data_IF_164564243493
#
_entry.id   IF_164564243493
#
_cell.length_a   1.000
_cell.length_b   1.000
_cell.length_c   1.000
_cell.angle_alpha   90.00
_cell.angle_beta   90.00
_cell.angle_gamma   90.00
#
_symmetry.space_group_name_H-M   'P 1'
#
loop_
_entity.id
_entity.type
_entity.pdbx_description
1 polymer ?
#
# COMPACT_ATOMS: atom_id res chain seq x y z
N UNK A 1 4.67 -12.76 0.02
CA UNK A 1 3.79 -13.32 -0.76
C UNK A 1 2.60 -12.73 -0.45
N UNK A 2 1.86 -12.05 -1.62
CA UNK A 2 0.23 -11.99 -1.88
C UNK A 2 -0.27 -13.04 -1.29
N UNK A 3 -1.53 -12.82 0.01
CA UNK A 3 -2.45 -13.40 0.14
C UNK A 3 -3.16 -13.92 -0.96
N UNK A 4 -3.82 -15.26 -1.79
CA UNK A 4 -4.56 -15.67 -3.18
C UNK A 4 -6.02 -14.90 -2.97
N UNK A 5 -6.67 -14.62 -2.19
CA UNK A 5 -7.93 -14.22 -1.51
C UNK A 5 -7.57 -12.53 -1.98
N UNK A 6 -6.59 -11.55 -1.79
CA UNK A 6 -5.85 -10.76 -2.18
C UNK A 6 -5.83 -10.76 -3.63
N UNK A 7 -4.62 -10.93 -4.19
CA UNK A 7 -4.74 -11.21 -5.71
C UNK A 7 -5.95 -11.17 -6.21
N UNK A 8 -6.56 -11.88 -6.24
CA UNK A 8 -8.17 -12.05 -6.76
C UNK A 8 -8.95 -11.03 -6.82
N UNK A 9 -9.55 -10.58 -5.17
CA UNK A 9 -9.99 -8.77 -5.26
C UNK A 9 -9.32 -7.96 -6.08
N UNK A 10 -8.00 -8.04 -6.19
CA UNK A 10 -7.25 -7.23 -6.62
C UNK A 10 -7.92 -6.74 -8.26
N UNK A 11 -7.56 -8.03 -8.58
CA UNK A 11 -7.69 -7.96 -10.09
C UNK A 11 -9.65 -8.56 -10.84
N UNK A 12 -10.48 -8.29 -9.72
CA UNK A 12 -11.62 -8.31 -10.00
C UNK A 12 -11.89 -6.56 -9.81
N UNK A 13 -11.74 -5.85 -8.78
CA UNK A 13 -11.35 -4.31 -8.31
C UNK A 13 -10.23 -3.57 -9.39
N UNK A 14 -9.66 -3.82 -10.18
CA UNK A 14 -8.98 -3.17 -11.17
C UNK A 14 -9.83 -3.26 -12.56
N UNK A 15 -10.71 -3.97 -12.69
CA UNK A 15 -11.64 -4.27 -13.83
C UNK A 15 -12.57 -2.58 -13.51
N UNK A 16 -12.88 -2.43 -12.33
CA UNK A 16 -14.04 -1.26 -12.03
C UNK A 16 -13.79 0.07 -12.31
N UNK A 17 -14.53 1.44 -12.48
CA UNK A 17 -14.11 2.36 -12.68
C UNK A 17 -14.20 3.15 -11.53
N UNK A 18 -13.60 4.14 -10.65
CA UNK A 18 -13.81 4.91 -9.67
C UNK A 18 -12.66 5.53 -8.97
N UNK A 19 -12.90 6.72 -8.56
CA UNK A 19 -12.07 8.05 -8.29
C UNK A 19 -11.67 7.53 -6.40
N UNK A 20 -12.59 7.40 -6.15
CA UNK A 20 -12.49 7.22 -4.67
C UNK A 20 -13.48 5.64 -4.28
N UNK A 21 -12.57 4.73 -3.27
CA UNK A 21 -13.18 3.87 -2.99
C UNK A 21 -12.94 3.59 -1.49
N UNK A 22 -14.14 3.10 -0.88
CA UNK A 22 -13.92 2.34 0.30
C UNK A 22 -14.22 1.02 0.55
N UNK A 23 -13.05 0.40 1.28
CA UNK A 23 -12.65 -1.22 1.26
C UNK A 23 -13.11 -1.52 2.69
N UNK A 24 -14.52 -2.35 3.20
CA UNK A 24 -14.62 -2.65 3.94
C UNK A 24 -14.72 -3.96 4.53
N UNK A 25 -14.15 -4.58 5.65
CA UNK A 25 -14.26 -6.23 6.04
C UNK A 25 -14.09 -6.35 7.50
N UNK A 26 -14.44 -7.23 7.60
CA UNK A 26 -14.18 -7.81 9.29
C UNK A 26 -12.05 -7.66 9.43
N UNK A 27 -11.37 -6.93 10.56
CA UNK A 27 -10.16 -6.97 10.66
C UNK A 27 -9.52 -8.34 10.84
N UNK A 28 -8.43 -7.81 10.01
CA UNK A 28 -7.15 -9.13 9.27
C UNK A 28 -7.18 -9.76 8.48
N UNK A 29 -8.50 -9.13 7.51
CA UNK A 29 -8.56 -10.20 6.55
C UNK A 29 -8.08 -9.49 4.95
N UNK A 30 -6.96 -8.10 5.62
CA UNK A 30 -5.91 -7.87 4.65
C UNK A 30 -6.01 -6.71 3.78
N UNK A 31 -7.28 -5.70 4.08
CA UNK A 31 -7.86 -4.31 3.86
C UNK A 31 -6.69 -3.75 3.40
N UNK A 32 -5.58 -3.35 4.12
CA UNK A 32 -4.29 -2.78 3.85
C UNK A 32 -4.21 -3.24 2.71
N UNK A 33 -3.28 -4.49 2.38
CA UNK A 33 -2.91 -5.12 1.40
C UNK A 33 -3.67 -5.16 0.18
N UNK A 34 -5.01 -4.92 0.26
CA UNK A 34 -6.08 -5.21 -0.81
C UNK A 34 -5.40 -3.61 -1.59
N UNK A 35 -6.01 -2.16 -0.56
CA UNK A 35 -5.46 -1.36 -0.66
C UNK A 35 -4.17 -1.39 -1.41
N UNK A 36 -3.36 -1.66 -1.01
CA UNK A 36 -1.97 -1.22 -1.47
C UNK A 36 -1.67 -2.19 -2.96
N UNK A 37 -2.33 -3.12 -2.82
CA UNK A 37 -1.97 -3.75 -4.20
C UNK A 37 -2.90 -3.20 -5.63
N UNK A 38 -4.30 -2.37 -5.32
CA UNK A 38 -4.53 -1.77 -6.06
C UNK A 38 -3.26 0.00 -6.41
N UNK A 39 -2.91 0.52 -5.76
CA UNK A 39 -2.34 1.77 -5.73
C UNK A 39 -0.90 1.46 -6.22
N UNK A 40 -0.68 -0.08 -5.84
CA UNK A 40 0.53 -0.82 -6.76
C UNK A 40 0.45 -0.73 -8.13
N UNK A 41 -0.95 -1.28 -8.72
CA UNK A 41 -1.37 -1.35 -9.91
C UNK A 41 -1.52 -0.14 -10.95
N UNK A 42 -1.95 0.44 -10.01
CA UNK A 42 -2.57 1.95 -10.62
C UNK A 42 -1.71 2.86 -11.19
N UNK A 43 -0.14 3.10 -10.31
CA UNK A 43 1.55 3.35 -10.39
C UNK A 43 2.20 3.02 -10.99
N UNK A 44 1.95 1.50 -11.73
CA UNK A 44 2.75 0.44 -11.93
C UNK A 44 2.76 1.22 -13.55
N UNK A 45 4.36 1.40 -14.29
CA UNK A 45 4.70 1.56 -15.88
C UNK A 45 4.10 0.81 -16.72
N UNK A 46 4.19 -0.65 -15.66
CA UNK A 46 4.01 -1.91 -17.05
C UNK A 46 2.81 -2.75 -16.11
N UNK A 47 1.43 -2.42 -15.93
CA UNK A 47 0.60 -2.83 -15.41
C UNK A 47 0.07 -4.50 -16.41
N UNK A 48 -0.19 -5.39 -15.30
CA UNK A 48 -0.65 -6.42 -16.31
C UNK A 48 -2.18 -6.84 -15.70
N UNK A 49 -2.63 -7.72 -16.94
CA UNK A 49 -4.20 -8.46 -16.08
C UNK A 49 -4.39 -8.95 -14.71
N UNK A 50 -3.21 -9.56 -14.31
CA UNK A 50 -3.08 -9.82 -12.93
C UNK A 50 -2.58 -8.55 -11.94
N UNK A 51 -2.19 -7.40 -12.34
CA UNK A 51 -1.93 -6.25 -11.79
C UNK A 51 -0.80 -5.69 -11.41
N UNK A 52 -0.25 -4.98 -10.78
CA UNK A 52 1.32 -4.17 -10.94
C UNK A 52 2.35 -5.57 -11.17
N UNK A 53 3.44 -5.45 -12.16
CA UNK A 53 4.14 -6.09 -12.88
C UNK A 53 5.26 -6.29 -12.11
N UNK A 54 5.99 -5.71 -10.49
CA UNK A 54 6.11 -5.21 -9.38
C UNK A 54 7.72 -5.71 -9.74
N UNK A 55 8.30 -4.62 -11.26
CA UNK A 55 9.60 -5.23 -11.31
C UNK A 55 10.09 -3.60 -11.78
N UNK A 56 8.99 -3.31 -12.03
CA UNK A 56 9.18 -1.48 -12.45
C UNK A 56 9.80 -0.68 -11.83
N UNK A 57 10.60 0.56 -11.82
CA UNK A 57 10.96 1.38 -10.51
C UNK A 57 9.94 2.10 -9.56
N UNK A 58 8.45 2.43 -10.13
CA UNK A 58 7.26 2.84 -9.94
C UNK A 58 7.07 1.64 -8.56
N UNK A 59 6.97 0.35 -8.82
CA UNK A 59 6.35 -0.91 -7.90
C UNK A 59 7.67 -0.85 -6.94
N UNK A 60 8.92 -0.73 -7.38
CA UNK A 60 10.04 -0.69 -6.38
C UNK A 60 9.68 0.48 -5.46
N UNK A 61 9.55 1.84 -5.82
CA UNK A 61 9.55 3.14 -5.14
C UNK A 61 8.15 3.23 -4.02
N UNK A 62 7.00 2.13 -4.23
CA UNK A 62 6.02 1.82 -3.34
C UNK A 62 6.56 0.74 -2.54
N UNK A 63 7.00 -0.11 -2.94
CA UNK A 63 7.86 -1.52 -2.08
C UNK A 63 8.66 -0.81 -0.63
N UNK A 64 9.93 0.15 -1.34
CA UNK A 64 10.15 1.21 -0.17
C UNK A 64 9.88 2.43 0.03
N UNK A 65 8.62 2.65 0.09
CA UNK A 65 7.80 4.26 0.95
C UNK A 65 8.47 5.06 0.06
N UNK A 66 9.01 5.37 -0.93
CA UNK A 66 9.51 6.48 -1.40
C UNK A 66 8.77 6.98 -3.10
N UNK A 67 7.83 6.49 -3.30
CA UNK A 67 6.94 6.90 -4.86
C UNK A 67 6.50 8.26 -4.92
N UNK A 68 6.70 8.90 -5.29
CA UNK A 68 6.49 10.47 -5.38
C UNK A 68 4.96 10.69 -5.87
N UNK A 69 4.33 9.79 -6.28
CA UNK A 69 2.75 9.99 -6.26
C UNK A 69 1.74 9.36 -5.50
N UNK A 70 2.64 8.34 -4.25
CA UNK A 70 1.75 7.85 -3.15
C UNK A 70 1.85 9.01 -2.10
N UNK A 71 0.91 9.04 -1.04
CA UNK A 71 0.10 9.85 -0.09
C UNK A 71 -0.05 8.39 0.43
N UNK A 72 0.49 8.42 2.06
CA UNK A 72 -0.10 7.19 2.70
C UNK A 72 -0.56 8.03 4.06
N UNK A 73 -1.70 8.27 4.56
CA UNK A 73 -1.98 8.95 5.69
C UNK A 73 -2.83 7.85 6.79
N UNK A 74 -1.89 7.42 7.88
CA UNK A 74 -2.36 6.49 8.97
C UNK A 74 -1.86 7.26 10.02
N UNK A 75 -2.30 6.59 11.49
CA UNK A 75 -1.45 7.67 12.29
C UNK A 75 -0.04 6.52 13.13
N UNK A 76 0.31 7.43 13.69
CA UNK A 76 1.58 6.97 13.86
C UNK A 76 1.76 5.47 14.36
N UNK A 77 1.28 4.92 15.45
CA UNK A 77 1.20 3.47 15.75
C UNK A 77 0.61 2.57 15.07
N UNK A 78 -0.08 2.79 13.84
CA UNK A 78 0.04 2.02 12.44
C UNK A 78 1.13 1.92 11.61
N UNK A 79 1.68 3.02 11.90
CA UNK A 79 2.72 3.06 10.46
C UNK A 79 4.37 2.47 11.24
N UNK A 80 4.45 2.73 12.34
CA UNK A 80 4.76 1.66 13.19
C UNK A 80 4.81 0.10 13.30
N UNK A 81 3.68 -0.38 12.96
CA UNK A 81 3.38 -1.88 12.92
C UNK A 81 3.42 -1.99 11.44
N UNK A 82 3.49 -1.31 10.81
CA UNK A 82 3.10 -1.82 9.05
C UNK A 82 4.80 -1.05 8.50
N UNK A 83 5.63 -0.62 8.88
CA UNK A 83 7.03 -0.58 9.09
C UNK A 83 7.12 0.62 7.81
N UNK A 84 5.87 1.27 8.42
CA UNK A 84 6.31 3.63 7.40
C UNK A 84 6.82 3.81 8.20
N UNK A 85 8.18 4.71 7.46
CA UNK A 85 8.62 5.92 8.22
C UNK A 85 7.90 6.70 8.52
N UNK A 86 8.51 6.86 9.75
CA UNK A 86 7.47 7.95 10.60
C UNK A 86 7.99 9.42 10.40
N UNK A 87 7.30 10.49 10.72
CA UNK A 87 7.45 12.02 11.00
C UNK A 87 8.89 11.81 11.84
N UNK A 88 9.52 13.02 11.04
CA UNK A 88 11.02 13.34 11.44
C UNK A 88 10.95 13.62 13.67
N UNK A 89 9.48 14.22 13.52
CA UNK A 89 9.64 14.94 15.08
C UNK A 89 9.07 13.64 15.74
N UNK A 90 8.17 12.21 15.40
CA UNK A 90 7.67 11.77 16.07
C UNK A 90 8.48 10.76 16.20
N UNK A 91 9.68 10.54 15.46
CA UNK A 91 10.81 9.36 15.54
C UNK A 91 11.94 9.69 16.29
N UNK A 92 12.33 11.07 16.47
CA UNK A 92 12.91 12.25 17.54
C UNK A 92 12.35 12.04 19.07
N UNK A 93 11.05 11.80 18.85
CA UNK A 93 10.70 11.95 20.26
C UNK A 93 10.99 10.15 21.29
N UNK A 94 10.63 9.37 20.38
CA UNK A 94 11.10 7.76 20.52
C UNK A 94 12.41 7.38 20.79
N UNK A 95 13.15 8.18 19.19
CA UNK A 95 14.85 8.30 20.02
C UNK A 95 15.57 8.83 21.48
N UNK A 96 15.21 10.18 21.89
CA UNK A 96 15.19 10.63 23.17
C UNK A 96 14.57 9.47 24.24
N UNK A 97 13.67 8.69 24.00
CA UNK A 97 12.98 8.41 25.24
C UNK A 97 13.48 6.54 25.45
N UNK A 98 15.04 6.41 24.65
CA UNK A 98 15.56 4.96 24.64
C UNK A 98 16.92 5.19 25.53
#
# INVERSE_FOLDING_TARGET
MTAPWIAAQTRALLAQRGHAWLLQGPSGLGQFDLALALVRAWLCDAPTPEGACGRCPSCHGIDVHTHADLVVLMPETQMLALGWPLPEKAQAEIDDKK
#
